data_IF_773664616555
#
_entry.id   IF_773664616555
#
_cell.length_a   1.000
_cell.length_b   1.000
_cell.length_c   1.000
_cell.angle_alpha   90.00
_cell.angle_beta   90.00
_cell.angle_gamma   90.00
#
_symmetry.space_group_name_H-M   'P 1'
#
loop_
_entity.id
_entity.type
_entity.pdbx_description
1 polymer ?
#
# COMPACT_ATOMS: atom_id res chain seq x y z
N UNK A 1 -10.17 5.86 -16.65
CA UNK A 1 -8.39 6.07 -16.23
C UNK A 1 -9.09 5.91 -14.63
N UNK A 2 -7.92 4.61 -14.34
CA UNK A 2 -8.64 3.85 -12.24
C UNK A 2 -7.95 4.80 -11.33
N UNK A 3 -8.73 5.82 -10.91
CA UNK A 3 -7.95 6.55 -9.60
C UNK A 3 -6.79 5.50 -8.67
N UNK A 4 -5.78 5.67 -8.90
CA UNK A 4 -4.71 4.84 -8.20
C UNK A 4 -5.03 5.06 -6.94
N UNK A 5 -5.31 4.50 -5.64
CA UNK A 5 -6.03 5.21 -4.62
C UNK A 5 -4.63 5.43 -4.05
N UNK A 6 -4.25 6.81 -3.30
CA UNK A 6 -3.45 6.89 -2.67
C UNK A 6 -3.52 6.68 -1.23
N UNK A 7 -2.12 6.47 -0.88
CA UNK A 7 -2.03 5.73 0.87
C UNK A 7 -0.95 6.58 1.65
N UNK A 8 -1.13 6.71 2.95
CA UNK A 8 -0.13 7.40 3.55
C UNK A 8 0.37 6.42 4.71
N UNK A 9 1.64 6.12 4.95
CA UNK A 9 1.88 5.45 6.18
C UNK A 9 3.23 6.01 6.95
N UNK A 10 2.95 5.95 8.16
CA UNK A 10 3.81 7.05 9.43
C UNK A 10 4.25 5.54 10.05
N UNK A 11 5.69 6.08 10.10
CA UNK A 11 7.07 5.64 11.56
C UNK A 11 7.84 6.00 11.90
N UNK A 12 7.61 6.54 13.00
CA UNK A 12 8.44 6.97 14.01
C UNK A 12 8.35 8.42 13.37
N UNK A 13 9.14 9.55 13.23
CA UNK A 13 9.48 10.81 12.31
C UNK A 13 9.29 10.58 10.86
N UNK A 14 8.91 9.64 10.52
CA UNK A 14 9.16 9.64 9.03
C UNK A 14 7.51 8.87 8.20
N UNK A 15 7.23 9.58 6.99
CA UNK A 15 6.20 9.09 6.45
C UNK A 15 6.39 8.98 4.93
N UNK A 16 5.67 7.86 4.41
CA UNK A 16 5.58 7.65 2.65
C UNK A 16 4.51 7.75 1.97
N UNK A 17 4.50 8.46 1.06
CA UNK A 17 2.92 8.44 0.51
C UNK A 17 3.53 7.28 -0.97
N UNK A 18 2.56 6.39 -0.76
CA UNK A 18 2.38 5.60 -1.97
C UNK A 18 0.92 5.03 -2.72
N UNK A 19 1.47 4.06 -3.54
CA UNK A 19 -0.37 3.81 -4.49
C UNK A 19 -0.15 2.63 -4.45
N UNK A 20 -0.80 1.76 -5.13
CA UNK A 20 -0.93 0.44 -5.53
C UNK A 20 -1.13 0.57 -7.27
N UNK A 21 -0.18 0.29 -7.59
CA UNK A 21 -0.35 -0.03 -9.54
C UNK A 21 0.37 -1.23 -10.24
N UNK A 22 -0.88 -2.32 -10.81
CA UNK A 22 -0.92 -3.50 -11.25
C UNK A 22 -0.09 -3.88 -10.28
N UNK A 23 -0.68 -4.34 -9.18
CA UNK A 23 -0.22 -4.67 -7.99
C UNK A 23 0.90 -4.94 -7.31
N UNK A 24 1.49 -3.88 -7.59
CA UNK A 24 3.09 -3.25 -7.40
C UNK A 24 2.72 -2.33 -6.25
N UNK A 25 3.65 -1.88 -4.98
CA UNK A 25 3.51 -0.67 -4.13
C UNK A 25 4.21 0.06 -4.33
N UNK A 26 4.17 1.26 -5.33
CA UNK A 26 4.80 2.53 -5.69
C UNK A 26 4.86 3.68 -4.93
N UNK A 27 5.87 4.09 -4.42
CA UNK A 27 6.27 5.31 -3.24
C UNK A 27 6.38 6.17 -4.51
N UNK A 28 5.32 7.77 -3.93
CA UNK A 28 5.55 8.88 -4.63
C UNK A 28 6.40 9.75 -4.11
N UNK A 29 6.24 9.75 -2.44
CA UNK A 29 6.69 10.98 -2.10
C UNK A 29 7.24 10.38 -0.33
N UNK A 30 8.76 10.68 -0.10
CA UNK A 30 8.88 10.55 1.76
C UNK A 30 8.95 12.16 2.33
N UNK A 31 8.33 12.11 3.23
CA UNK A 31 8.74 13.16 4.64
C UNK A 31 9.50 12.56 5.12
N UNK A 32 10.31 13.50 5.68
CA UNK A 32 11.47 12.68 6.73
C UNK A 32 11.40 13.41 8.07
N UNK A 33 11.79 13.47 8.93
CA UNK A 33 11.55 14.37 10.71
C UNK A 33 11.85 15.82 10.40
N UNK A 34 12.53 16.15 9.51
CA UNK A 34 13.01 18.09 9.00
C UNK A 34 11.32 18.05 8.61
N UNK A 35 10.72 17.17 7.98
CA UNK A 35 9.63 17.71 6.76
C UNK A 35 9.79 18.26 5.66
N UNK A 36 11.42 17.45 4.89
CA UNK A 36 11.78 17.82 3.95
C UNK A 36 11.22 16.83 3.34
N UNK A 37 10.57 16.64 1.90
CA UNK A 37 9.84 16.01 1.06
C UNK A 37 10.61 15.50 -0.04
N UNK A 38 10.66 14.28 -0.17
CA UNK A 38 11.71 13.64 -1.28
C UNK A 38 10.54 13.30 -2.16
N UNK A 39 10.45 13.47 -3.48
CA UNK A 39 9.69 13.19 -4.44
C UNK A 39 10.34 11.89 -5.17
N UNK A 40 9.94 10.80 -5.43
CA UNK A 40 10.11 9.67 -5.59
C UNK A 40 9.47 8.83 -6.96
N UNK A 41 8.79 10.03 -8.04
CA UNK A 41 7.18 9.77 -8.88
C UNK A 41 6.71 8.49 -9.23
N UNK A 42 6.81 7.16 -8.06
CA UNK A 42 6.44 6.14 -8.36
C UNK A 42 7.31 5.09 -8.19
N UNK A 43 8.63 5.10 -7.76
CA UNK A 43 9.64 4.04 -8.15
C UNK A 43 9.42 2.93 -6.99
N UNK A 44 9.20 1.63 -7.37
CA UNK A 44 8.48 0.18 -6.74
C UNK A 44 9.29 0.49 -5.06
N UNK A 45 8.47 -0.15 -4.46
CA UNK A 45 8.92 -0.24 -2.58
C UNK A 45 10.24 -1.15 -2.78
N UNK A 46 10.54 -2.23 -3.20
CA UNK A 46 11.75 -3.34 -3.23
C UNK A 46 13.08 -2.24 -3.77
N UNK A 47 12.86 -1.30 -4.46
CA UNK A 47 14.09 0.10 -4.83
C UNK A 47 13.88 1.07 -3.77
N UNK A 48 13.07 1.29 -2.49
CA UNK A 48 13.65 2.28 -1.58
C UNK A 48 13.97 1.83 -0.64
N UNK A 49 14.33 0.76 -0.36
CA UNK A 49 15.70 0.61 0.58
C UNK A 49 16.60 1.53 1.12
N UNK A 50 17.44 2.39 0.26
CA UNK A 50 17.98 3.37 0.14
C UNK A 50 17.88 4.40 0.70
N UNK A 51 16.38 4.89 0.30
CA UNK A 51 15.59 6.24 -0.03
C UNK A 51 14.77 6.36 1.36
N UNK A 52 14.41 5.15 2.45
CA UNK A 52 13.84 5.18 3.66
C UNK A 52 14.49 4.74 4.75
N UNK A 53 13.87 5.06 5.30
CA UNK A 53 14.02 3.97 6.90
C UNK A 53 13.68 2.72 6.85
N UNK A 54 14.18 1.67 7.22
CA UNK A 54 13.81 0.33 6.97
C UNK A 54 12.66 0.17 7.72
N UNK A 55 12.23 0.63 8.94
CA UNK A 55 10.87 0.53 10.07
C UNK A 55 9.91 1.19 8.83
N UNK A 56 9.99 1.90 8.25
CA UNK A 56 9.18 2.77 7.38
C UNK A 56 8.53 1.49 6.35
N UNK A 57 9.80 1.27 5.82
CA UNK A 57 9.64 0.42 4.04
C UNK A 57 8.76 -1.02 5.08
N UNK A 58 9.24 -1.30 5.93
CA UNK A 58 8.40 -2.79 6.70
C UNK A 58 6.63 -1.72 6.87
N UNK A 59 6.69 -0.66 7.62
CA UNK A 59 5.36 -0.19 7.57
C UNK A 59 4.54 -0.22 6.81
N UNK A 60 4.98 0.28 5.42
CA UNK A 60 4.10 0.45 4.31
C UNK A 60 4.19 -1.10 3.62
N UNK A 61 4.98 -1.95 3.94
CA UNK A 61 4.66 -3.99 3.26
C UNK A 61 3.49 -3.95 3.93
N UNK A 62 3.89 -4.27 5.24
CA UNK A 62 2.85 -4.89 6.51
C UNK A 62 1.25 -4.23 6.30
N UNK A 63 1.72 -2.53 5.92
CA UNK A 63 -0.02 -1.93 5.35
C UNK A 63 -0.71 -2.60 4.24
N UNK A 64 0.07 -3.04 3.55
CA UNK A 64 -0.56 -3.22 1.87
C UNK A 64 -0.81 -4.91 2.26
N UNK A 65 0.18 -5.65 2.66
CA UNK A 65 -0.32 -6.57 3.18
C UNK A 65 -2.16 -6.87 3.72
N UNK A 66 -2.11 -6.02 5.01
CA UNK A 66 -3.69 -6.08 6.15
C UNK A 66 -4.55 -5.99 4.73
N UNK A 67 -4.50 -4.73 3.82
CA UNK A 67 -5.45 -4.17 3.08
C UNK A 67 -5.42 -4.82 1.74
N UNK A 68 -4.70 -5.93 1.41
CA UNK A 68 -4.93 -7.42 0.74
C UNK A 68 -5.42 -8.38 0.60
N UNK A 69 -5.17 -8.54 2.35
CA UNK A 69 -5.98 -9.44 2.85
C UNK A 69 -7.16 -9.65 3.28
N UNK A 70 -7.51 -8.27 3.43
CA UNK A 70 -8.98 -7.86 4.07
C UNK A 70 -9.93 -7.61 3.09
N UNK A 71 -8.92 -7.19 1.34
CA UNK A 71 -9.31 -7.28 0.06
C UNK A 71 -10.02 -8.82 -0.51
N UNK A 72 -8.88 -9.48 -0.15
CA UNK A 72 -9.34 -11.05 -0.14
C UNK A 72 -10.24 -11.90 0.24
N UNK A 73 -10.60 -11.51 1.82
CA UNK A 73 -11.55 -12.45 2.47
C UNK A 73 -12.70 -11.28 2.26
N UNK A 74 -12.92 -10.15 1.42
CA UNK A 74 -14.32 -9.52 1.57
C UNK A 74 -14.89 -10.48 0.06
N UNK A 75 -13.54 -10.60 -0.61
CA UNK A 75 -14.12 -11.14 -2.19
C UNK A 75 -14.21 -12.31 -2.37
N UNK A 76 -13.52 -13.70 -1.28
CA UNK A 76 -14.15 -14.72 -0.88
C UNK A 76 -15.36 -14.71 -0.17
N UNK A 77 -16.22 -14.19 0.90
CA UNK A 77 -17.23 -13.84 1.22
C UNK A 77 -18.27 -13.74 0.52
N UNK A 78 -18.21 -12.98 -1.13
CA UNK A 78 -19.03 -12.46 -2.21
C UNK A 78 -18.98 -13.23 -2.67
N UNK A 79 -17.92 -14.21 -3.25
CA UNK A 79 -18.33 -15.49 -3.93
C UNK A 79 -19.14 -16.48 -3.53
N UNK A 80 -18.35 -17.05 -2.00
CA UNK A 80 -19.45 -18.11 -0.92
C UNK A 80 -20.76 -17.55 -1.47
N UNK A 81 -21.44 -16.51 -0.90
CA UNK A 81 -23.02 -15.82 -0.84
C UNK A 81 -23.25 -16.18 -2.42
N UNK A 82 -22.79 -15.70 -3.55
CA UNK A 82 -23.21 -15.89 -4.81
C UNK A 82 -23.07 -17.57 -4.53
N UNK A 83 -22.31 -18.15 -4.80
CA UNK A 83 -23.20 -19.66 -4.68
C UNK A 83 -23.78 -20.00 -4.25
N UNK A 84 -24.26 -19.95 -2.91
CA UNK A 84 -25.48 -20.03 -1.94
C UNK A 84 -26.14 -19.64 -2.35
N UNK A 85 -26.65 -18.30 -3.20
CA UNK A 85 -27.69 -18.04 -4.01
C UNK A 85 -28.01 -18.97 -5.42
N UNK A 86 -27.38 -19.17 -6.16
CA UNK A 86 -27.58 -19.75 -7.15
C UNK A 86 -27.94 -21.23 -7.00
N UNK A 87 -27.60 -22.08 -5.60
CA UNK A 87 -27.82 -23.21 -5.43
C UNK A 87 -29.27 -23.68 -4.88
N UNK A 88 -30.30 -22.58 -4.68
CA UNK A 88 -31.73 -22.10 -4.42
C UNK A 88 -32.61 -22.30 -5.44
#
# INVERSE_FOLDING_TARGET
MAEDTEHATHHGQQSAHWIVQEGTVRVRAIVDRSGRVTELDGIPLGECFGSMDRGLWEAVLRQYELQRDARYTKSLDETRARIRRTRR
#
